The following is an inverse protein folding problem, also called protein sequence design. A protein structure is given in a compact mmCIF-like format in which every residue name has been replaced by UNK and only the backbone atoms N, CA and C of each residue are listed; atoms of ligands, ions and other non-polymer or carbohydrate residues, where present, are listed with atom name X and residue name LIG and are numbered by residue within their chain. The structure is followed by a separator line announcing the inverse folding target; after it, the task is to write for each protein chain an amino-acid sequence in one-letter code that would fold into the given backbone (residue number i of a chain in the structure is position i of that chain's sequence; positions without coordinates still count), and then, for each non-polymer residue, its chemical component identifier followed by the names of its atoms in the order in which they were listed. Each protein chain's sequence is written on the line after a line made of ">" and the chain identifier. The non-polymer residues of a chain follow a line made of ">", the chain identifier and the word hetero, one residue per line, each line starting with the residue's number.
data_IF_669374597642
#
_entry.id   IF_669374597642
#
_cell.length_a   1.000
_cell.length_b   1.000
_cell.length_c   1.000
_cell.angle_alpha   90.00
_cell.angle_beta   90.00
_cell.angle_gamma   90.00
#
_symmetry.space_group_name_H-M   'P 1'
#
loop_
_entity.id
_entity.type
_entity.pdbx_description
1 polymer ?
#
# COMPACT_ATOMS: atom_id res chain seq x y z
N UNK A 1 2.84 30.52 9.75
CA UNK A 1 1.68 29.08 9.77
C UNK A 1 2.61 27.80 9.19
N UNK A 2 3.07 27.24 10.13
CA UNK A 2 4.07 26.10 10.26
C UNK A 2 3.44 25.08 9.20
N UNK A 3 3.76 24.57 7.97
CA UNK A 3 3.65 23.76 7.07
C UNK A 3 2.97 22.42 8.07
N UNK A 4 2.15 21.06 8.27
CA UNK A 4 1.97 20.32 8.48
C UNK A 4 3.27 19.37 8.63
N UNK A 5 3.82 19.27 9.71
CA UNK A 5 5.83 18.47 9.83
C UNK A 5 4.89 16.77 10.04
N UNK A 6 5.24 16.14 8.99
CA UNK A 6 5.27 14.65 8.53
C UNK A 6 4.60 14.46 7.41
N UNK A 7 4.78 14.86 6.35
CA UNK A 7 4.56 13.81 5.06
C UNK A 7 5.03 12.45 5.10
N UNK A 8 3.58 11.74 4.47
CA UNK A 8 4.12 10.79 4.57
C UNK A 8 5.16 9.69 3.84
N UNK A 9 6.03 9.36 4.45
CA UNK A 9 7.36 8.33 3.89
C UNK A 9 6.86 7.13 3.84
N UNK A 10 6.31 6.62 2.30
CA UNK A 10 5.83 5.90 1.84
C UNK A 10 7.40 4.57 1.22
N UNK A 11 7.36 3.12 2.29
CA UNK A 11 8.36 2.70 1.04
C UNK A 11 7.82 0.85 0.99
N UNK A 12 8.25 0.65 -0.57
CA UNK A 12 7.43 -0.58 -1.30
C UNK A 12 8.59 -1.08 -0.91
N UNK A 13 8.41 -2.39 -0.63
CA UNK A 13 9.57 -3.46 -0.49
C UNK A 13 9.12 -4.59 -1.19
N UNK A 14 9.79 -5.86 -1.83
CA UNK A 14 9.51 -7.05 -2.06
C UNK A 14 9.83 -8.11 -1.69
N UNK A 15 9.18 -9.64 -1.40
CA UNK A 15 9.55 -10.67 -1.10
C UNK A 15 9.51 -11.53 -2.38
N UNK A 16 9.80 -12.91 -2.24
CA UNK A 16 9.69 -13.74 -3.08
C UNK A 16 8.86 -14.77 -2.26
N UNK A 17 8.98 -15.08 -0.74
CA UNK A 17 8.49 -15.53 0.08
C UNK A 17 7.57 -15.57 1.12
N UNK A 18 7.02 -14.07 0.92
CA UNK A 18 6.05 -13.35 2.07
C UNK A 18 6.48 -13.16 3.65
N UNK A 19 8.22 -13.34 3.38
CA UNK A 19 9.02 -12.57 4.73
C UNK A 19 10.47 -12.47 4.09
N UNK A 20 10.89 -11.60 5.18
CA UNK A 20 11.78 -10.92 5.03
C UNK A 20 11.73 -9.67 3.48
N UNK A 21 11.19 -8.80 3.83
CA UNK A 21 10.70 -7.53 2.33
C UNK A 21 12.09 -6.75 2.61
N UNK A 22 12.51 -6.65 1.02
CA UNK A 22 13.47 -5.96 0.88
C UNK A 22 13.51 -5.16 -0.26
N UNK A 23 14.41 -4.27 -1.06
CA UNK A 23 14.02 -3.44 -2.32
C UNK A 23 13.92 -3.88 -3.32
N UNK A 24 14.01 -4.92 -3.53
CA UNK A 24 14.65 -5.53 -4.67
C UNK A 24 14.70 -7.05 -4.34
N UNK A 25 14.16 -8.52 -5.60
CA UNK A 25 14.55 -9.63 -5.58
C UNK A 25 14.96 -10.18 -7.11
N UNK A 26 15.09 -11.04 -7.55
CA UNK A 26 15.02 -11.83 -8.49
C UNK A 26 13.87 -12.36 -8.96
N UNK A 27 13.53 -12.88 -9.98
CA UNK A 27 12.28 -13.37 -10.14
C UNK A 27 11.80 -14.00 -11.77
N UNK A 28 11.34 -15.16 -11.56
CA UNK A 28 11.13 -15.63 -12.86
C UNK A 28 10.17 -15.97 -12.92
N UNK A 29 9.46 -15.91 -14.58
CA UNK A 29 8.27 -16.15 -15.04
C UNK A 29 7.61 -17.57 -13.93
N UNK A 30 5.78 -16.80 -14.03
CA UNK A 30 5.13 -17.59 -12.91
C UNK A 30 5.60 -17.58 -11.30
N UNK A 31 6.49 -16.89 -11.03
CA UNK A 31 6.39 -16.67 -9.82
C UNK A 31 5.47 -15.68 -8.87
N UNK A 32 5.10 -16.31 -8.02
CA UNK A 32 4.46 -14.91 -6.90
C UNK A 32 5.42 -14.13 -5.95
N UNK A 33 4.96 -13.00 -6.34
CA UNK A 33 5.88 -11.68 -5.81
C UNK A 33 5.00 -11.52 -4.91
N UNK A 34 5.66 -10.93 -3.28
CA UNK A 34 5.26 -10.42 -2.16
C UNK A 34 4.97 -8.95 -2.27
N UNK A 35 4.33 -8.28 -1.82
CA UNK A 35 4.48 -6.58 -2.23
C UNK A 35 4.23 -6.03 -0.24
N UNK A 36 4.79 -5.49 0.41
CA UNK A 36 4.83 -4.58 1.39
C UNK A 36 4.85 -3.24 1.15
N UNK A 37 3.79 -2.31 1.27
CA UNK A 37 3.69 -0.86 1.65
C UNK A 37 4.37 -0.75 2.70
N UNK A 38 4.95 0.13 3.37
CA UNK A 38 5.17 0.99 4.81
C UNK A 38 4.83 2.47 4.76
N UNK A 39 3.76 2.72 4.97
CA UNK A 39 3.95 4.35 5.17
C UNK A 39 3.26 5.39 6.50
N UNK A 40 3.83 6.41 6.76
CA UNK A 40 3.66 7.02 8.05
C UNK A 40 1.93 7.85 7.31
N UNK A 41 1.01 7.34 8.29
CA UNK A 41 -0.10 8.46 8.28
C UNK A 41 -0.35 9.83 8.10
N UNK A 42 -1.02 10.41 7.63
CA UNK A 42 -0.71 11.73 8.10
C UNK A 42 -1.35 12.39 9.32
N UNK A 43 -0.91 13.34 10.33
CA UNK A 43 -1.00 13.48 11.31
C UNK A 43 -2.48 14.11 11.67
N UNK A 44 -3.52 13.50 12.37
CA UNK A 44 -4.90 14.42 12.67
C UNK A 44 -4.46 15.57 13.44
N UNK A 45 -4.52 17.16 12.79
CA UNK A 45 -4.38 18.27 13.95
C UNK A 45 -5.47 18.97 13.44
N UNK A 46 -6.16 19.08 14.17
CA UNK A 46 -6.92 20.45 14.51
C UNK A 46 -7.32 21.22 12.91
N UNK A 47 -8.33 22.13 12.78
CA UNK A 47 -9.25 23.16 11.73
C UNK A 47 -7.99 22.77 10.63
N UNK A 48 -7.35 21.73 10.10
CA UNK A 48 -6.69 21.36 9.02
C UNK A 48 -6.68 19.57 8.96
N UNK A 49 -7.14 18.59 9.58
CA UNK A 49 -7.23 17.57 9.74
C UNK A 49 -7.35 16.43 8.54
N UNK A 50 -6.77 15.74 8.29
CA UNK A 50 -6.99 14.89 7.04
C UNK A 50 -8.27 13.93 7.05
N UNK A 51 -9.48 14.45 6.61
CA UNK A 51 -10.72 13.88 6.87
C UNK A 51 -10.31 11.99 6.35
N UNK A 52 -9.23 12.16 4.88
CA UNK A 52 -9.12 10.86 4.09
C UNK A 52 -7.10 10.73 3.57
N UNK A 53 -7.40 9.98 3.28
CA UNK A 53 -6.26 9.32 2.74
C UNK A 53 -6.21 8.31 1.41
N UNK A 54 -5.65 8.10 0.27
CA UNK A 54 -5.22 6.87 0.00
C UNK A 54 -4.29 6.30 -0.86
N UNK A 55 -3.69 5.64 -0.82
CA UNK A 55 -2.82 4.83 -1.72
C UNK A 55 -3.17 4.23 -2.84
N UNK A 56 -2.49 4.70 -3.72
CA UNK A 56 -2.49 3.98 -5.00
C UNK A 56 -1.30 3.81 -6.03
N UNK A 57 -1.43 2.76 -6.27
CA UNK A 57 -0.27 1.37 -6.75
C UNK A 57 -0.48 0.94 -8.07
N UNK A 58 0.00 0.60 -9.42
CA UNK A 58 0.22 0.28 -10.37
C UNK A 58 0.96 -0.61 -10.45
N UNK A 59 0.68 -2.05 -10.64
CA UNK A 59 2.32 -2.53 -11.20
C UNK A 59 2.08 -2.72 -12.81
N UNK A 60 3.74 -2.92 -13.45
CA UNK A 60 3.99 -2.50 -14.56
C UNK A 60 3.02 -4.45 -15.28
N UNK A 61 3.17 -3.54 -16.40
CA UNK A 61 2.46 -4.89 -17.11
C UNK A 61 2.92 -6.68 -17.26
N UNK A 62 4.22 -6.69 -17.15
CA UNK A 62 5.28 -7.88 -16.38
C UNK A 62 4.49 -8.66 -15.47
N UNK A 63 3.06 -8.30 -14.51
CA UNK A 63 2.76 -8.26 -13.51
C UNK A 63 1.32 -8.82 -13.97
N UNK A 64 0.65 -9.50 -13.12
CA UNK A 64 -0.56 -10.12 -12.72
C UNK A 64 -0.89 -9.90 -11.42
N UNK A 65 -2.03 -9.26 -10.94
CA UNK A 65 -2.38 -8.46 -9.43
C UNK A 65 -3.04 -9.42 -9.32
N UNK A 66 -3.03 -10.30 -7.83
CA UNK A 66 -4.70 -11.13 -7.02
C UNK A 66 -4.91 -10.17 -6.52
N UNK A 67 -5.82 -9.79 -7.12
CA UNK A 67 -7.07 -8.40 -6.44
C UNK A 67 -7.37 -9.22 -4.75
N UNK A 68 -7.55 -10.45 -4.78
CA UNK A 68 -7.82 -11.10 -3.44
C UNK A 68 -6.65 -11.13 -2.45
N UNK A 69 -5.62 -10.92 -2.57
CA UNK A 69 -4.33 -10.51 -1.81
C UNK A 69 -4.23 -9.57 -0.53
N UNK A 70 -5.45 -8.36 -1.78
CA UNK A 70 -4.68 -6.99 -1.38
C UNK A 70 -5.10 -6.88 0.54
N UNK A 71 -4.34 -6.37 1.25
CA UNK A 71 -4.95 -6.21 2.81
C UNK A 71 -4.21 -5.12 3.08
N UNK A 72 -5.08 -4.62 4.04
CA UNK A 72 -4.58 -2.90 4.61
C UNK A 72 -4.91 -2.65 5.60
N UNK A 73 -4.24 -2.42 6.65
CA UNK A 73 -4.60 -1.78 8.32
C UNK A 73 -3.38 -1.06 8.63
N UNK A 74 -4.17 0.07 9.67
CA UNK A 74 -3.10 0.87 10.16
C UNK A 74 -2.60 0.04 11.58
N UNK A 75 -1.74 -0.23 11.77
CA UNK A 75 -1.25 -0.73 13.02
C UNK A 75 -1.42 -0.30 14.11
N UNK A 76 -1.64 -1.36 14.87
CA UNK A 76 -2.18 -1.26 16.42
C UNK A 76 -3.52 -0.32 16.40
N UNK A 77 -4.44 -0.52 15.13
CA UNK A 77 -5.45 0.40 15.32
C UNK A 77 -6.32 0.25 14.26
N UNK A 78 -7.33 -0.89 15.21
CA UNK A 78 -8.22 -1.76 14.10
C UNK A 78 -9.88 -1.27 14.25
N UNK A 79 -9.44 0.12 14.42
CA UNK A 79 -10.57 1.01 14.62
C UNK A 79 -11.34 1.59 13.06
N UNK A 80 -10.54 1.65 12.26
CA UNK A 80 -10.27 1.87 10.75
C UNK A 80 -10.44 0.66 10.02
N UNK A 81 -11.45 0.50 9.63
CA UNK A 81 -10.96 -0.33 8.16
C UNK A 81 -11.37 0.40 6.57
N UNK A 82 -10.09 -0.03 6.00
CA UNK A 82 -9.96 0.28 4.74
C UNK A 82 -10.63 0.24 3.35
N UNK A 83 -11.13 0.62 2.55
CA UNK A 83 -11.84 0.42 1.33
C UNK A 83 -11.09 0.23 0.15
N UNK A 84 -11.04 -0.89 -0.33
CA UNK A 84 -10.11 -1.21 -1.53
C UNK A 84 -11.01 -1.06 -2.44
N UNK A 85 -10.29 -0.82 -3.52
CA UNK A 85 -11.05 -0.46 -4.72
C UNK A 85 -9.61 -0.91 -6.28
N UNK A 86 -10.33 -2.38 -6.83
CA UNK A 86 -8.72 -2.17 -7.97
C UNK A 86 -10.00 -1.58 -9.58
N UNK A 87 -9.42 -0.63 -9.90
CA UNK A 87 -9.61 -0.53 -11.62
C UNK A 87 -9.85 -1.49 -12.45
N UNK A 88 -11.61 -1.07 -12.58
CA UNK A 88 -11.90 -2.17 -14.25
C UNK A 88 -11.25 -1.67 -15.30
N UNK A 89 -10.82 -0.74 -15.51
CA UNK A 89 -9.86 -0.51 -16.60
C UNK A 89 -8.57 -1.25 -16.81
N UNK A 90 -7.60 -1.17 -15.98
CA UNK A 90 -6.83 -1.46 -15.51
C UNK A 90 -6.29 -2.60 -14.55
N UNK A 91 -6.50 -3.45 -14.16
CA UNK A 91 -6.15 -4.49 -12.82
C UNK A 91 -5.17 -4.79 -12.18
N UNK A 92 -4.26 -4.10 -12.89
CA UNK A 92 -2.99 -3.95 -12.01
C UNK A 92 -3.05 -2.61 -11.38
N UNK A 93 -4.03 -1.71 -11.34
CA UNK A 93 -4.28 -0.79 -10.32
C UNK A 93 -5.18 -0.75 -9.33
N UNK A 94 -4.83 -0.73 -8.08
CA UNK A 94 -5.92 -0.95 -7.13
C UNK A 94 -5.48 0.89 -5.96
N UNK A 95 -6.52 1.15 -5.32
CA UNK A 95 -6.84 2.13 -4.12
C UNK A 95 -7.02 1.64 -3.24
N UNK A 96 -6.02 1.84 -2.11
CA UNK A 96 -6.55 1.58 -0.24
C UNK A 96 -6.65 3.02 -0.12
N UNK A 97 -8.22 2.99 0.51
CA UNK A 97 -8.61 4.59 1.02
C UNK A 97 -8.72 4.54 2.75
N UNK A 98 -8.92 5.10 3.55
CA UNK A 98 -8.66 5.03 4.84
C UNK A 98 -9.58 6.55 5.06
N UNK A 99 -10.73 6.69 5.62
CA UNK A 99 -11.37 7.28 6.24
C UNK A 99 -11.21 7.58 7.66
N UNK A 100 -10.39 8.92 7.80
CA UNK A 100 -10.29 8.69 9.85
C UNK A 100 -11.26 9.67 10.31
N UNK A 101 -11.69 10.77 9.64
CA UNK A 101 -12.89 11.58 10.13
C UNK A 101 -14.01 11.06 11.17
N UNK A 102 -13.88 11.54 12.75
CA UNK A 102 -14.33 11.51 13.09
C UNK A 102 -14.07 10.06 13.92
N UNK A 103 -13.11 9.36 13.77
CA UNK A 103 -12.04 8.68 14.55
C UNK A 103 -11.87 9.04 15.58
N UNK A 104 -12.22 8.76 17.26
CA UNK A 104 -11.43 9.06 18.51
C UNK A 104 -10.27 8.29 18.39
N UNK A 105 -9.58 9.12 19.40
CA UNK A 105 -8.07 8.93 19.57
C UNK A 105 -7.10 8.37 18.50
N UNK A 106 -7.45 8.69 17.50
CA UNK A 106 -6.47 8.47 16.25
C UNK A 106 -5.34 8.69 16.41
N UNK A 107 -4.28 7.98 16.36
CA UNK A 107 -2.79 8.09 17.23
C UNK A 107 -1.96 8.78 16.17
N UNK A 108 -1.43 9.65 16.67
CA UNK A 108 -0.49 10.88 16.03
C UNK A 108 0.46 10.46 15.29
N UNK A 109 1.00 9.37 15.48
CA UNK A 109 2.01 8.69 14.83
C UNK A 109 1.69 7.52 13.81
N UNK A 110 0.50 7.07 13.64
CA UNK A 110 0.06 5.99 12.76
C UNK A 110 0.63 5.69 11.39
N UNK A 111 0.96 4.70 11.63
CA UNK A 111 1.73 3.46 10.41
C UNK A 111 0.51 2.59 9.61
N UNK A 112 0.73 2.47 8.76
CA UNK A 112 -0.04 2.27 7.56
C UNK A 112 0.66 0.74 6.77
N UNK A 113 0.26 -0.53 7.13
CA UNK A 113 0.53 -1.50 6.74
C UNK A 113 0.00 -1.93 5.15
N UNK A 114 0.38 -1.99 4.16
CA UNK A 114 -0.23 -2.61 2.88
C UNK A 114 0.71 -3.65 2.20
N UNK A 115 -0.31 -4.90 2.56
CA UNK A 115 0.57 -6.11 1.11
C UNK A 115 -0.73 -6.56 0.21
N UNK A 116 0.12 -7.06 -0.52
CA UNK A 116 -0.61 -7.70 -2.19
C UNK A 116 0.85 -8.53 -2.39
N UNK A 117 -0.42 -9.57 -3.59
CA UNK A 117 0.76 -10.44 -4.18
C UNK A 117 0.41 -9.94 -5.52
N UNK A 118 1.42 -10.30 -6.55
CA UNK A 118 1.09 -10.47 -7.83
C UNK A 118 1.96 -12.03 -8.44
N UNK A 119 1.73 -12.03 -9.71
CA UNK A 119 2.67 -13.19 -10.21
C UNK A 119 3.22 -12.61 -12.03
N UNK A 120 4.34 -12.86 -11.64
CA UNK A 120 5.42 -12.41 -12.55
C UNK A 120 4.65 -13.24 -13.89
N UNK A 121 4.27 -12.59 -14.90
CA UNK A 121 3.76 -12.91 -16.24
C UNK A 121 4.80 -12.80 -17.56
N UNK A 122 4.25 -13.11 -18.80
CA UNK A 122 4.65 -13.30 -20.15
C UNK A 122 5.52 -11.65 -20.66
N UNK A 123 4.31 -10.96 -20.34
CA UNK A 123 4.95 -9.64 -20.64
C UNK A 123 6.50 -9.04 -19.64
N UNK A 124 6.52 -9.70 -18.83
CA UNK A 124 7.84 -9.00 -18.02
C UNK A 124 8.84 -9.08 -18.79
N UNK A 125 9.80 -7.72 -18.86
CA UNK A 125 10.96 -7.78 -19.83
C UNK A 125 12.05 -7.96 -18.59
N UNK A 126 13.00 -8.78 -19.58
CA UNK A 126 14.48 -9.53 -19.07
C UNK A 126 15.33 -8.48 -19.01
N UNK A 127 15.87 -8.97 -17.48
CA UNK A 127 17.42 -8.16 -17.25
C UNK A 127 18.30 -8.98 -18.18
N UNK A 128 18.98 -8.31 -19.05
CA UNK A 128 19.92 -8.47 -19.69
C UNK A 128 21.49 -8.20 -19.53
#
# INVERSE_FOLDING_TARGET
>A
MTPPEGKPQAGKNVSAEGFFYRPSITAEIADTIYFKVNALAPKYNEENAVHKYSFIDTLSEGFTLDESSIKAKIKDFDEVTPTITVDTINPNKFTVTFQVHGVENYPADASVEITYQADVNGDAVYDN
#
